data_IF_711882870029
#
_entry.id   IF_711882870029
#
_cell.length_a   1.000
_cell.length_b   1.000
_cell.length_c   1.000
_cell.angle_alpha   90.00
_cell.angle_beta   90.00
_cell.angle_gamma   90.00
#
_symmetry.space_group_name_H-M   'P 1'
#
loop_
_entity.id
_entity.type
_entity.pdbx_description
1 polymer ?
#
# COMPACT_ATOMS: atom_id res chain seq x y z
N UNK A 1 -37.06 27.30 2.17
CA UNK A 1 -36.41 25.93 2.64
C UNK A 1 -35.10 26.58 3.56
N UNK A 2 -34.87 26.96 4.59
CA UNK A 2 -33.97 27.22 5.29
C UNK A 2 -33.20 25.66 5.66
N UNK A 3 -32.32 25.13 5.43
CA UNK A 3 -31.46 24.20 5.85
C UNK A 3 -30.84 24.50 7.64
N UNK A 4 -31.42 24.02 8.38
CA UNK A 4 -30.48 23.63 9.82
C UNK A 4 -29.14 23.63 9.52
N UNK A 5 -28.29 24.52 9.75
CA UNK A 5 -26.48 24.74 9.37
C UNK A 5 -25.96 24.15 10.51
N UNK A 6 -26.46 23.05 11.25
CA UNK A 6 -25.67 22.31 12.26
C UNK A 6 -24.30 23.29 12.73
N UNK A 7 -23.53 24.25 13.08
CA UNK A 7 -22.59 24.79 13.46
C UNK A 7 -21.56 23.73 14.28
N UNK A 8 -20.75 22.34 13.48
CA UNK A 8 -19.65 22.18 14.24
C UNK A 8 -18.41 22.60 14.76
N UNK A 9 -18.46 23.43 16.07
CA UNK A 9 -17.11 23.62 16.57
C UNK A 9 -16.12 22.50 16.32
N UNK A 10 -15.54 22.74 15.81
CA UNK A 10 -13.67 22.39 15.32
C UNK A 10 -12.81 22.81 15.55
N UNK A 11 -12.48 23.00 16.76
CA UNK A 11 -11.42 23.14 17.28
C UNK A 11 -10.03 22.59 17.45
N UNK A 12 -8.78 23.61 16.88
CA UNK A 12 -7.79 22.59 16.23
C UNK A 12 -6.30 23.15 17.47
N UNK A 13 -6.39 22.10 17.97
CA UNK A 13 -5.11 22.28 19.09
C UNK A 13 -3.76 22.84 18.41
N UNK A 14 -3.45 23.93 18.73
CA UNK A 14 -1.82 24.19 18.49
C UNK A 14 -0.64 23.71 18.78
N UNK A 15 -1.36 22.76 19.96
CA UNK A 15 0.40 22.23 20.07
C UNK A 15 0.37 20.92 19.82
N UNK A 16 -0.23 20.25 18.87
CA UNK A 16 -0.54 19.29 17.25
C UNK A 16 0.33 20.09 16.21
N UNK A 17 1.33 19.55 16.12
CA UNK A 17 2.16 20.51 14.83
C UNK A 17 1.19 20.07 13.29
N UNK A 18 1.07 19.09 13.25
CA UNK A 18 -0.20 18.46 12.60
C UNK A 18 -1.43 18.82 12.16
N UNK A 19 -2.12 19.29 13.85
CA UNK A 19 -3.12 20.68 13.67
C UNK A 19 -3.05 21.78 13.35
N UNK A 20 -1.90 22.52 13.46
CA UNK A 20 -1.59 23.67 13.30
C UNK A 20 -0.81 23.88 11.92
N UNK A 21 -0.67 22.81 11.17
CA UNK A 21 -0.53 22.76 9.49
C UNK A 21 -2.00 22.83 9.20
N UNK A 22 -2.86 22.32 9.36
CA UNK A 22 -4.03 21.80 8.65
C UNK A 22 -5.03 23.36 9.08
N UNK A 23 -4.73 23.97 9.82
CA UNK A 23 -4.91 25.38 10.60
C UNK A 23 -4.60 26.18 9.50
N UNK A 24 -3.01 26.27 9.36
CA UNK A 24 -2.58 26.96 8.35
C UNK A 24 -3.11 26.88 7.03
N UNK A 25 -3.34 25.70 6.42
CA UNK A 25 -4.39 25.56 5.11
C UNK A 25 -5.80 25.85 5.00
N UNK A 26 -6.41 25.73 6.16
CA UNK A 26 -7.41 26.31 6.26
C UNK A 26 -7.91 27.78 6.29
N UNK A 27 -7.10 28.53 7.20
CA UNK A 27 -6.73 30.25 6.89
C UNK A 27 -6.65 30.51 5.60
N UNK A 28 -6.02 29.77 4.56
CA UNK A 28 -6.10 30.22 3.11
C UNK A 28 -7.26 30.51 2.19
N UNK A 29 -8.34 29.86 3.20
CA UNK A 29 -9.85 29.62 2.74
C UNK A 29 -10.76 30.85 2.98
N UNK A 30 -11.33 31.76 2.36
CA UNK A 30 -11.91 32.97 2.53
C UNK A 30 -12.73 32.90 3.94
N UNK A 31 -13.27 33.77 4.54
CA UNK A 31 -14.01 33.54 5.67
C UNK A 31 -15.65 33.20 5.70
N UNK A 32 -16.28 31.94 5.51
CA UNK A 32 -17.53 31.58 5.12
C UNK A 32 -17.50 30.67 4.36
N UNK A 33 -16.43 30.27 3.71
CA UNK A 33 -16.09 29.32 3.21
C UNK A 33 -15.87 28.27 3.39
N UNK A 34 -14.47 28.01 4.94
CA UNK A 34 -13.85 27.10 5.28
C UNK A 34 -14.72 25.71 5.65
N UNK A 35 -15.55 25.53 6.43
CA UNK A 35 -16.52 24.96 6.63
C UNK A 35 -17.34 24.02 5.55
N UNK A 36 -17.28 24.69 4.56
CA UNK A 36 -17.71 24.42 3.17
C UNK A 36 -16.71 23.77 2.22
N UNK A 37 -15.65 24.04 2.06
CA UNK A 37 -14.72 23.77 1.50
C UNK A 37 -13.75 22.44 2.17
N UNK A 38 -14.26 22.19 3.71
CA UNK A 38 -13.68 21.12 5.00
C UNK A 38 -14.85 19.95 3.81
N UNK A 39 -15.97 20.25 4.17
CA UNK A 39 -17.00 19.10 3.59
C UNK A 39 -17.20 18.80 2.24
N UNK A 40 -16.67 19.49 1.41
CA UNK A 40 -16.08 18.91 -0.08
C UNK A 40 -15.09 17.98 0.09
N UNK A 41 -13.99 18.73 0.38
CA UNK A 41 -12.91 17.37 0.61
C UNK A 41 -12.58 16.22 1.27
N UNK A 42 -13.42 16.28 2.31
CA UNK A 42 -14.18 15.23 2.97
C UNK A 42 -14.59 13.84 2.32
N UNK A 43 -15.75 14.90 1.72
CA UNK A 43 -16.86 14.32 0.78
C UNK A 43 -15.74 13.39 -0.67
N UNK A 44 -15.09 13.71 -1.01
CA UNK A 44 -13.87 13.67 -2.41
C UNK A 44 -13.02 12.69 -1.70
N UNK A 45 -12.18 13.09 -0.80
CA UNK A 45 -11.58 11.98 -0.05
C UNK A 45 -11.64 10.43 0.31
N UNK A 46 -13.27 10.59 0.51
CA UNK A 46 -13.79 9.15 0.67
C UNK A 46 -14.66 8.32 -0.33
N UNK A 47 -15.07 9.27 -1.77
CA UNK A 47 -15.05 8.97 -2.71
C UNK A 47 -14.02 8.64 -3.68
N UNK A 48 -12.92 9.22 -3.56
CA UNK A 48 -12.03 8.68 -3.86
C UNK A 48 -10.96 7.10 -3.67
N UNK A 49 -11.20 7.73 -2.41
CA UNK A 49 -10.92 6.28 -1.28
C UNK A 49 -11.53 4.68 -1.94
N UNK A 50 -13.20 4.93 -2.22
CA UNK A 50 -13.44 4.19 -2.30
C UNK A 50 -13.30 3.37 -3.61
N UNK A 51 -13.26 4.53 -4.71
CA UNK A 51 -13.13 4.39 -5.95
C UNK A 51 -11.65 3.12 -6.19
N UNK A 52 -10.67 3.34 -5.48
CA UNK A 52 -9.49 3.03 -5.42
C UNK A 52 -9.89 1.55 -4.52
N UNK A 53 -10.47 1.24 -3.86
CA UNK A 53 -10.59 0.03 -3.04
C UNK A 53 -11.52 -0.77 -3.95
N UNK A 54 -12.20 -0.36 -4.47
CA UNK A 54 -13.16 -0.74 -6.00
C UNK A 54 -12.46 -1.30 -7.01
N UNK A 55 -11.33 -0.47 -7.58
CA UNK A 55 -10.22 -0.82 -8.25
C UNK A 55 -9.43 -1.75 -7.94
N UNK A 56 -8.95 -1.98 -6.85
CA UNK A 56 -8.62 -2.92 -6.28
C UNK A 56 -8.89 -4.02 -6.03
N UNK A 57 -10.22 -4.25 -5.35
CA UNK A 57 -10.91 -5.01 -5.66
C UNK A 57 -11.43 -6.01 -6.98
N UNK A 58 -11.25 -5.01 -7.90
CA UNK A 58 -11.63 -5.43 -8.71
C UNK A 58 -10.57 -6.05 -10.14
N UNK A 59 -9.05 -5.71 -9.73
CA UNK A 59 -8.24 -6.24 -9.85
C UNK A 59 -7.86 -7.15 -9.63
N UNK A 60 -8.19 -7.65 -8.40
CA UNK A 60 -7.85 -8.74 -7.55
C UNK A 60 -8.63 -10.04 -8.12
N UNK A 61 -10.24 -9.20 -8.74
CA UNK A 61 -10.96 -10.60 -8.91
C UNK A 61 -10.56 -11.07 -10.08
N UNK A 62 -10.02 -10.11 -11.00
CA UNK A 62 -9.59 -10.29 -12.81
C UNK A 62 -8.22 -11.73 -12.43
N UNK A 63 -7.59 -10.97 -11.36
CA UNK A 63 -6.22 -11.89 -11.11
C UNK A 63 -6.41 -13.59 -10.14
N UNK A 64 -7.75 -13.48 -9.90
CA UNK A 64 -8.06 -14.57 -9.40
C UNK A 64 -8.37 -15.23 -10.31
N UNK A 65 -9.52 -14.66 -11.33
CA UNK A 65 -10.45 -15.35 -12.21
C UNK A 65 -9.25 -15.85 -13.52
N UNK A 66 -8.25 -15.11 -13.30
CA UNK A 66 -6.97 -15.88 -14.51
C UNK A 66 -5.92 -16.36 -13.32
N UNK A 67 -6.12 -17.95 -13.91
CA UNK A 67 -5.28 -18.43 -12.87
C UNK A 67 -4.15 -18.20 -13.66
N UNK A 68 -3.34 -17.34 -12.90
CA UNK A 68 -1.82 -16.44 -13.14
C UNK A 68 -0.92 -18.40 -13.11
N UNK A 69 -0.64 -19.41 -14.48
CA UNK A 69 0.31 -19.73 -14.51
C UNK A 69 1.77 -18.58 -14.02
N UNK A 70 1.51 -18.07 -13.12
CA UNK A 70 3.42 -18.07 -12.64
C UNK A 70 3.54 -18.93 -12.63
N UNK A 71 4.29 -19.41 -14.17
CA UNK A 71 4.92 -20.52 -14.22
C UNK A 71 5.71 -20.39 -13.11
N UNK A 72 6.16 -21.56 -12.50
CA UNK A 72 7.21 -21.37 -11.20
C UNK A 72 8.28 -21.88 -12.03
N UNK A 73 8.77 -20.42 -12.19
CA UNK A 73 10.19 -20.66 -12.31
C UNK A 73 10.86 -21.49 -10.96
N UNK A 74 10.91 -22.82 -11.69
CA UNK A 74 11.19 -23.67 -10.64
C UNK A 74 12.71 -23.43 -10.53
N UNK A 75 13.27 -23.43 -9.24
CA UNK A 75 14.50 -23.21 -9.19
C UNK A 75 14.92 -24.65 -9.93
N UNK A 76 14.88 -24.71 -11.07
CA UNK A 76 15.55 -25.73 -11.84
C UNK A 76 17.19 -25.24 -11.63
N UNK A 77 17.77 -25.76 -9.82
CA UNK A 77 18.92 -26.13 -10.21
C UNK A 77 18.95 -27.44 -10.63
N UNK A 78 19.77 -27.50 -12.06
CA UNK A 78 19.47 -28.17 -12.85
C UNK A 78 20.49 -29.50 -11.70
N UNK A 79 20.01 -30.52 -11.97
CA UNK A 79 20.12 -31.64 -11.35
C UNK A 79 22.00 -31.68 -11.11
N UNK A 80 22.60 -31.09 -10.33
CA UNK A 80 24.20 -31.69 -9.99
C UNK A 80 24.18 -32.99 -10.88
N UNK A 81 24.90 -33.40 -11.85
CA UNK A 81 25.13 -34.36 -11.96
C UNK A 81 25.77 -34.89 -11.62
N UNK A 82 25.51 -36.69 -11.18
CA UNK A 82 26.08 -37.34 -9.86
C UNK A 82 27.41 -37.44 -10.06
N UNK A 83 27.96 -37.43 -11.11
CA UNK A 83 29.44 -37.37 -11.48
C UNK A 83 30.41 -36.50 -11.33
N UNK A 84 29.54 -34.98 -10.57
CA UNK A 84 30.55 -34.00 -9.92
C UNK A 84 30.29 -33.92 -8.50
N UNK A 85 29.22 -34.80 -8.05
CA UNK A 85 29.38 -35.38 -6.69
C UNK A 85 30.64 -36.51 -6.23
N UNK A 86 30.54 -37.29 -7.14
CA UNK A 86 31.61 -38.37 -7.34
C UNK A 86 32.73 -37.81 -7.13
N UNK A 87 33.53 -36.65 -8.18
CA UNK A 87 34.25 -35.46 -8.07
C UNK A 87 34.70 -35.02 -6.45
N UNK A 88 33.60 -34.40 -6.38
CA UNK A 88 34.01 -33.82 -4.82
C UNK A 88 34.46 -34.94 -3.89
N UNK A 89 33.58 -35.82 -3.61
CA UNK A 89 33.87 -37.13 -2.81
C UNK A 89 34.96 -38.11 -2.75
N UNK A 90 35.34 -37.71 -4.10
CA UNK A 90 36.98 -38.39 -4.17
C UNK A 90 37.48 -37.36 -4.02
N UNK A 91 37.74 -36.33 -4.01
CA UNK A 91 38.68 -35.17 -3.72
C UNK A 91 38.66 -35.22 -1.98
N UNK A 92 37.82 -35.47 -1.60
CA UNK A 92 37.45 -35.68 0.26
C UNK A 92 37.68 -36.78 0.91
N UNK A 93 37.77 -37.81 -0.03
CA UNK A 93 38.32 -39.28 0.17
C UNK A 93 40.15 -39.52 0.39
N UNK A 94 40.55 -38.13 -0.12
CA UNK A 94 42.28 -37.94 -0.80
C UNK A 94 42.96 -37.31 0.14
N UNK A 95 42.16 -37.07 1.27
CA UNK A 95 43.27 -36.13 2.41
C UNK A 95 42.94 -36.62 3.17
N UNK A 96 43.02 -38.32 3.62
CA UNK A 96 43.13 -38.76 5.18
C UNK A 96 44.00 -39.67 4.59
N UNK A 97 45.58 -39.97 4.41
CA UNK A 97 46.25 -40.71 4.99
C UNK A 97 47.52 -40.50 4.44
N UNK A 98 48.47 -39.84 5.90
CA UNK A 98 49.47 -39.64 6.07
C UNK A 98 50.45 -38.70 5.57
#
# INVERSE_FOLDING_TARGET
MSSDKKRLNLSFSMASPIQRQAWRTLMDIPAGERTGAVCRMICEHKNQRELLEAVRQAIRQELQGSQIQIAQAAPQAGSIDEDVLGFLASLQEGDDTD
#
